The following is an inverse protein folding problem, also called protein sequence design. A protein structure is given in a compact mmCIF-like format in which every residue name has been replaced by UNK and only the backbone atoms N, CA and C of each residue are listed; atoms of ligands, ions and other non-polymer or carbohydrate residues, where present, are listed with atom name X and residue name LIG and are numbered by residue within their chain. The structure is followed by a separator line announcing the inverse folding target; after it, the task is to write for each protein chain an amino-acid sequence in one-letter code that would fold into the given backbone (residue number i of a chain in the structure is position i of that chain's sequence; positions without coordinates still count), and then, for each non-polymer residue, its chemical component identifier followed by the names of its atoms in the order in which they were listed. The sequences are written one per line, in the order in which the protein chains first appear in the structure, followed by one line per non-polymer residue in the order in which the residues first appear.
data_IF_092073715672
#
_entry.id   IF_092073715672
#
_cell.length_a   1.000
_cell.length_b   1.000
_cell.length_c   1.000
_cell.angle_alpha   90.00
_cell.angle_beta   90.00
_cell.angle_gamma   90.00
#
_symmetry.space_group_name_H-M   'P 1'
#
loop_
_entity.id
_entity.type
_entity.pdbx_description
1 polymer ?
#
# COMPACT_ATOMS: atom_id res chain seq x y z
N UNK A 1 13.69 44.04 -10.16
CA UNK A 1 12.68 43.94 -9.01
C UNK A 1 11.23 43.67 -9.92
N UNK A 2 10.53 42.36 -9.55
CA UNK A 2 10.34 41.41 -8.49
C UNK A 2 9.55 40.76 -9.36
N UNK A 3 10.18 39.24 -9.45
CA UNK A 3 9.84 37.87 -8.18
C UNK A 3 8.09 37.50 -8.80
N UNK A 4 7.68 36.03 -8.95
CA UNK A 4 6.64 35.90 -8.55
C UNK A 4 6.14 35.13 -9.76
N UNK A 5 6.55 34.55 -10.60
CA UNK A 5 5.95 33.50 -11.24
C UNK A 5 6.36 32.32 -10.66
N UNK A 6 6.58 31.92 -10.12
CA UNK A 6 7.09 30.91 -8.82
C UNK A 6 5.29 30.45 -8.31
N UNK A 7 4.99 28.69 -8.63
CA UNK A 7 4.60 28.14 -8.41
C UNK A 7 3.16 28.45 -8.66
N UNK A 8 2.52 28.17 -9.87
CA UNK A 8 1.51 27.25 -9.72
C UNK A 8 2.25 25.94 -10.05
N UNK A 9 2.56 25.63 -8.80
CA UNK A 9 3.25 23.84 -8.86
C UNK A 9 1.96 22.88 -8.73
N UNK A 10 2.20 22.28 -10.24
CA UNK A 10 2.21 20.70 -10.22
C UNK A 10 1.54 20.04 -9.17
N UNK A 11 0.17 20.50 -8.76
CA UNK A 11 -0.26 19.43 -7.38
C UNK A 11 -1.00 18.75 -8.45
N UNK A 12 -0.39 18.14 -9.47
CA UNK A 12 -1.12 16.59 -10.38
C UNK A 12 -1.50 16.08 -9.35
N UNK A 13 -3.37 16.13 -9.59
CA UNK A 13 -4.40 15.90 -8.46
C UNK A 13 -4.01 14.08 -8.02
N UNK A 14 -3.37 14.16 -6.36
CA UNK A 14 -3.44 13.16 -6.60
C UNK A 14 -4.63 12.22 -5.85
N UNK A 15 -5.15 12.06 -6.82
CA UNK A 15 -6.46 10.72 -6.83
C UNK A 15 -6.20 9.51 -6.05
N UNK A 16 -7.51 9.76 -4.69
CA UNK A 16 -7.43 8.95 -4.16
C UNK A 16 -7.39 7.33 -4.77
N UNK A 17 -6.44 6.63 -4.57
CA UNK A 17 -6.47 5.11 -5.08
C UNK A 17 -8.14 4.61 -5.23
N UNK A 18 -8.57 4.15 -5.95
CA UNK A 18 -9.78 3.15 -6.38
C UNK A 18 -9.68 2.35 -5.14
N UNK A 19 -10.87 1.50 -4.48
CA UNK A 19 -10.72 0.32 -4.14
C UNK A 19 -10.47 -0.74 -4.37
N UNK A 20 -10.90 -1.37 -5.57
CA UNK A 20 -10.06 -2.04 -6.70
C UNK A 20 -8.25 -2.12 -6.49
N UNK A 21 -7.86 -0.83 -6.59
CA UNK A 21 -6.18 -0.75 -6.59
C UNK A 21 -6.29 -1.03 -5.71
N UNK A 22 -6.67 -0.59 -4.31
CA UNK A 22 -6.12 -0.96 -2.58
C UNK A 22 -5.97 -2.56 -2.36
N UNK A 23 -7.41 -3.41 -2.79
CA UNK A 23 -7.77 -4.57 -2.77
C UNK A 23 -6.71 -5.56 -3.66
N UNK A 24 -5.87 -5.42 -4.92
CA UNK A 24 -5.04 -5.75 -5.83
C UNK A 24 -3.87 -5.53 -4.72
N UNK A 25 -3.38 -4.42 -4.43
CA UNK A 25 -1.99 -4.43 -3.32
C UNK A 25 -2.12 -5.38 -2.28
N UNK A 26 -3.51 -5.43 -1.77
CA UNK A 26 -3.31 -6.28 -0.50
C UNK A 26 -3.45 -7.55 -0.93
N UNK A 27 -4.08 -8.19 -1.78
CA UNK A 27 -4.40 -9.48 -2.38
C UNK A 27 -2.86 -9.86 -2.83
N UNK A 28 -1.68 -9.02 -3.49
CA UNK A 28 -0.14 -9.23 -3.64
C UNK A 28 0.45 -9.36 -2.57
N UNK A 29 0.37 -8.42 -1.83
CA UNK A 29 1.04 -8.87 -0.21
C UNK A 29 0.82 -10.65 0.44
N UNK A 30 -0.46 -10.37 0.28
CA UNK A 30 -1.33 -11.55 0.79
C UNK A 30 -0.51 -13.11 0.31
N UNK A 31 -0.03 -13.05 -0.99
CA UNK A 31 0.11 -13.79 -2.16
C UNK A 31 1.91 -14.00 -1.78
N UNK A 32 2.52 -12.88 -1.41
CA UNK A 32 3.82 -12.80 -0.95
C UNK A 32 3.72 -13.59 0.41
N UNK A 33 2.81 -12.83 1.64
CA UNK A 33 3.47 -14.15 2.71
C UNK A 33 3.41 -15.32 2.43
N UNK A 34 1.99 -15.59 1.74
CA UNK A 34 1.99 -17.41 1.69
C UNK A 34 2.81 -18.30 1.03
N UNK A 35 3.92 -17.15 -0.07
CA UNK A 35 4.93 -17.98 -0.72
C UNK A 35 6.44 -17.64 0.09
N UNK A 36 6.26 -16.35 1.01
CA UNK A 36 7.37 -16.46 1.14
C UNK A 36 8.32 -17.63 2.01
N UNK A 37 7.62 -18.71 2.87
CA UNK A 37 8.01 -19.60 3.53
C UNK A 37 8.53 -21.35 2.23
N UNK A 38 8.28 -21.05 1.31
CA UNK A 38 8.37 -21.86 0.35
C UNK A 38 9.16 -21.49 -0.82
N UNK A 39 9.92 -20.16 -1.00
CA UNK A 39 10.55 -19.67 -1.67
C UNK A 39 11.82 -20.27 -1.16
N UNK A 40 13.00 -20.87 -2.23
CA UNK A 40 14.19 -21.36 -2.13
C UNK A 40 15.40 -20.79 -2.63
N UNK A 41 15.52 -20.60 -3.58
CA UNK A 41 16.20 -19.65 -4.52
C UNK A 41 16.47 -18.36 -4.36
N UNK A 42 17.83 -17.78 -4.17
CA UNK A 42 18.11 -16.55 -3.48
C UNK A 42 17.54 -15.54 -4.46
N UNK A 43 17.56 -15.60 -5.64
CA UNK A 43 16.79 -14.85 -6.47
C UNK A 43 15.33 -14.57 -6.45
N UNK A 44 14.69 -15.56 -6.47
CA UNK A 44 13.10 -15.49 -6.19
C UNK A 44 12.94 -14.55 -5.27
N UNK A 45 13.97 -14.90 -3.16
CA UNK A 45 13.44 -14.46 -2.18
C UNK A 45 14.11 -12.88 -2.27
N UNK A 46 14.98 -12.57 -3.51
CA UNK A 46 14.99 -11.08 -3.71
C UNK A 46 13.79 -10.62 -4.08
N UNK A 47 13.48 -10.97 -5.43
CA UNK A 47 12.23 -10.55 -5.81
C UNK A 47 10.84 -10.45 -5.24
N UNK A 48 11.24 -11.02 -4.41
CA UNK A 48 9.79 -11.40 -3.17
C UNK A 48 9.51 -10.34 -2.14
N UNK A 49 11.13 -10.13 -1.76
CA UNK A 49 10.91 -8.89 -1.08
C UNK A 49 10.94 -7.46 -1.34
N UNK A 50 11.48 -7.47 -2.58
CA UNK A 50 10.96 -6.05 -3.85
C UNK A 50 9.88 -6.20 -3.97
N UNK A 51 8.63 -6.87 -4.15
CA UNK A 51 7.58 -7.12 -4.28
C UNK A 51 7.00 -6.74 -2.83
N UNK A 52 6.91 -7.32 -1.92
CA UNK A 52 6.67 -7.06 -0.26
C UNK A 52 7.06 -5.42 -0.21
N UNK A 53 8.16 -4.99 -0.39
CA UNK A 53 8.58 -3.24 -0.06
C UNK A 53 7.83 -2.84 -0.88
N UNK A 54 7.78 -3.05 -2.13
CA UNK A 54 6.83 -2.04 -2.94
C UNK A 54 5.62 -1.85 -2.64
N UNK A 55 4.93 -2.60 -2.38
CA UNK A 55 3.35 -3.06 -1.88
C UNK A 55 3.33 -1.66 -1.08
N UNK A 56 4.09 -2.44 -0.02
CA UNK A 56 3.94 -1.66 1.33
C UNK A 56 4.41 -0.28 1.35
N UNK A 57 5.04 0.30 0.44
CA UNK A 57 5.56 1.71 0.55
C UNK A 57 4.64 2.52 -0.51
N UNK A 58 3.57 1.15 -1.88
CA UNK A 58 2.40 2.15 -2.33
C UNK A 58 1.17 2.39 -0.98
N UNK A 59 0.69 1.45 -0.23
CA UNK A 59 -0.07 1.51 0.73
C UNK A 59 0.33 3.10 1.65
N UNK A 60 1.87 3.22 2.22
CA UNK A 60 1.80 4.24 2.99
C UNK A 60 2.00 5.21 2.39
N UNK A 61 2.43 5.30 1.27
CA UNK A 61 1.95 6.25 0.51
C UNK A 61 0.36 7.32 -0.22
N UNK A 62 0.11 6.09 0.09
CA UNK A 62 -1.53 6.84 0.34
C UNK A 62 -1.85 6.83 1.64
N UNK A 63 -1.74 6.73 2.66
CA UNK A 63 -2.03 6.63 3.89
C UNK A 63 -2.97 5.42 3.97
N UNK A 64 -3.00 4.66 3.41
CA UNK A 64 -3.90 3.37 3.27
C UNK A 64 -3.81 2.15 4.87
N UNK A 65 -4.59 2.38 5.95
CA UNK A 65 -4.38 1.66 7.25
C UNK A 65 -4.34 0.20 7.02
N UNK A 66 -3.80 -0.70 6.86
CA UNK A 66 -4.07 -2.60 6.78
C UNK A 66 -3.14 -3.08 7.82
N UNK A 67 -3.77 -4.61 8.14
CA UNK A 67 -2.90 -5.44 8.90
C UNK A 67 -3.31 -6.80 8.63
N UNK A 68 -2.04 -7.49 8.98
CA UNK A 68 -2.01 -9.11 8.25
C UNK A 68 -3.30 -9.91 9.62
N UNK A 69 -4.41 -10.50 8.67
CA UNK A 69 -5.31 -11.13 9.75
C UNK A 69 -4.25 -13.02 9.41
N UNK A 70 -4.13 -13.39 10.67
CA UNK A 70 -2.96 -14.55 10.38
C UNK A 70 -4.37 -15.91 10.81
N UNK A 71 -5.50 -15.63 10.76
CA UNK A 71 -6.67 -16.30 10.51
C UNK A 71 -7.07 -16.98 9.45
N UNK A 72 -7.28 -16.17 8.63
CA UNK A 72 -7.57 -16.00 7.55
C UNK A 72 -6.31 -16.16 6.32
N UNK A 73 -4.96 -15.62 6.49
CA UNK A 73 -3.66 -15.29 6.04
C UNK A 73 -3.72 -14.31 5.06
N UNK A 74 -4.27 -13.71 5.49
CA UNK A 74 -4.60 -12.00 4.63
C UNK A 74 -4.15 -10.68 4.87
N UNK A 75 -4.00 -9.78 4.10
CA UNK A 75 -3.84 -8.87 4.29
C UNK A 75 -4.81 -8.15 4.25
N UNK A 76 -5.70 -7.57 5.44
CA UNK A 76 -7.34 -6.59 5.65
C UNK A 76 -7.23 -5.07 5.54
N UNK A 77 -7.38 -4.74 5.37
CA UNK A 77 -7.99 -2.92 5.32
C UNK A 77 -7.72 -3.01 7.12
N UNK A 78 -7.88 -1.61 7.74
CA UNK A 78 -8.39 -1.51 9.39
C UNK A 78 -9.10 -0.01 8.91
N UNK A 79 -10.19 -0.80 9.09
CA UNK A 79 -11.45 0.29 9.08
C UNK A 79 -11.97 0.53 10.23
N UNK A 80 -11.05 0.23 11.54
CA UNK A 80 -11.50 1.00 12.66
C UNK A 80 -11.09 2.16 13.14
N UNK A 81 -10.18 3.12 11.75
CA UNK A 81 -10.13 4.70 11.88
C UNK A 81 -11.25 5.56 11.57
N UNK A 82 -12.20 4.75 10.85
CA UNK A 82 -13.23 5.31 10.18
C UNK A 82 -14.91 5.69 10.67
N UNK A 83 -14.78 5.02 11.80
CA UNK A 83 -15.87 5.69 12.68
C UNK A 83 -15.55 6.61 13.68
N UNK A 84 -15.37 7.86 13.79
CA UNK A 84 -15.75 8.43 14.19
C UNK A 84 -16.62 9.16 14.04
N UNK A 85 -18.01 8.94 14.92
CA UNK A 85 -19.26 8.85 14.56
C UNK A 85 -19.29 10.55 14.75
N UNK A 86 -19.59 11.74 13.26
CA UNK A 86 -20.13 13.21 13.64
C UNK A 86 -21.14 13.04 14.72
N UNK A 87 -20.64 13.56 15.91
CA UNK A 87 -21.61 14.44 16.84
C UNK A 87 -21.62 15.47 17.02
#
# INVERSE_FOLDING_TARGET
MLAGRESEMLMCGMNAPSRQAILVILDQLSRAKIIEPVVQWPQEKYMLGQTIETCAAWLEYHKISYRYDPTICMYVLDTSRQEAPNT
#
